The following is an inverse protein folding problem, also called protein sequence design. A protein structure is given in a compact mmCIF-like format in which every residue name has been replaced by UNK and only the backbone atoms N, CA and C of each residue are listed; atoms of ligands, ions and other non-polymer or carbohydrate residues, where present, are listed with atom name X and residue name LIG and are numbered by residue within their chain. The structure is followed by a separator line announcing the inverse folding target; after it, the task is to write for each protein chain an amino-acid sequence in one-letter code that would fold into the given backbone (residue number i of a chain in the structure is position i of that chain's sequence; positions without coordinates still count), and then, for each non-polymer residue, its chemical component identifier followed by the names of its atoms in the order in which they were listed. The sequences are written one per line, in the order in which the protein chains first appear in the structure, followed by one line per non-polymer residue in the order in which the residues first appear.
data_IF_611441023810
#
_entry.id   IF_611441023810
#
_cell.length_a   1.000
_cell.length_b   1.000
_cell.length_c   1.000
_cell.angle_alpha   90.00
_cell.angle_beta   90.00
_cell.angle_gamma   90.00
#
_symmetry.space_group_name_H-M   'P 1'
#
loop_
_entity.id
_entity.type
_entity.pdbx_description
1 polymer ?
#
# COMPACT_ATOMS: atom_id res chain seq x y z
N UNK A 1 9.81 -9.99 -21.54
CA UNK A 1 8.34 -9.54 -20.51
C UNK A 1 7.37 -10.08 -20.55
N UNK A 2 6.83 -10.83 -19.31
CA UNK A 2 5.40 -11.59 -18.86
C UNK A 2 4.81 -10.88 -18.01
N UNK A 3 3.83 -10.61 -18.24
CA UNK A 3 2.77 -10.32 -17.36
C UNK A 3 1.52 -11.45 -16.52
N UNK A 4 1.73 -11.20 -15.41
CA UNK A 4 0.34 -12.22 -14.44
C UNK A 4 0.16 -11.75 -13.40
N UNK A 5 -1.07 -11.94 -12.63
CA UNK A 5 -1.17 -11.75 -11.54
C UNK A 5 -0.27 -11.95 -10.46
N UNK A 6 -0.19 -11.00 -9.78
CA UNK A 6 0.94 -11.14 -8.26
C UNK A 6 0.10 -12.27 -7.15
N UNK A 7 0.95 -13.08 -7.05
CA UNK A 7 0.55 -14.29 -5.99
C UNK A 7 0.97 -13.47 -4.84
N UNK A 8 1.05 -14.31 -3.64
CA UNK A 8 1.30 -13.94 -2.12
C UNK A 8 3.03 -13.53 -1.92
N UNK A 9 3.16 -14.57 -2.23
CA UNK A 9 5.16 -14.98 -2.22
C UNK A 9 5.58 -13.76 -2.89
N UNK A 10 5.04 -12.74 -4.16
CA UNK A 10 5.18 -11.83 -4.90
C UNK A 10 5.13 -10.73 -3.86
N UNK A 11 4.62 -10.91 -2.59
CA UNK A 11 4.05 -9.68 -2.18
C UNK A 11 5.14 -8.64 -1.45
N UNK A 12 6.20 -9.37 -1.19
CA UNK A 12 7.14 -8.66 -0.73
C UNK A 12 8.30 -7.85 -1.46
N UNK A 13 8.23 -8.67 -2.88
CA UNK A 13 8.99 -7.76 -3.76
C UNK A 13 8.37 -6.50 -4.38
N UNK A 14 7.18 -6.99 -4.92
CA UNK A 14 6.14 -5.89 -5.06
C UNK A 14 5.78 -4.57 -4.31
N UNK A 15 5.94 -5.02 -3.05
CA UNK A 15 6.29 -3.85 -1.79
C UNK A 15 7.50 -2.65 -2.11
N UNK A 16 8.61 -2.93 -2.43
CA UNK A 16 9.95 -2.58 -2.40
C UNK A 16 9.65 -1.99 -3.66
N UNK A 17 9.29 -2.39 -5.04
CA UNK A 17 8.97 -1.71 -5.99
C UNK A 17 8.17 -0.31 -6.21
N UNK A 18 6.71 -0.68 -5.48
CA UNK A 18 6.08 0.61 -4.61
C UNK A 18 6.76 1.45 -3.80
N UNK A 19 7.24 1.19 -3.35
CA UNK A 19 8.35 1.82 -2.30
C UNK A 19 9.32 2.62 -2.95
N UNK A 20 9.80 1.84 -3.65
CA UNK A 20 11.09 3.17 -4.64
C UNK A 20 10.28 3.92 -5.44
N UNK A 21 9.59 3.62 -6.14
CA UNK A 21 8.01 4.69 -6.77
C UNK A 21 7.85 5.40 -6.28
N UNK A 22 7.44 5.45 -4.71
CA UNK A 22 6.70 6.21 -4.26
C UNK A 22 7.32 6.99 -2.93
N UNK A 23 8.44 6.89 -2.81
CA UNK A 23 9.22 6.95 -1.20
C UNK A 23 9.36 8.67 -1.65
N UNK A 24 9.50 9.14 -2.58
CA UNK A 24 9.87 10.62 -3.01
C UNK A 24 8.55 11.07 -3.20
N UNK A 25 7.40 10.38 -3.49
CA UNK A 25 6.43 11.07 -3.59
C UNK A 25 5.93 12.42 -2.51
N UNK A 26 5.62 13.93 -3.04
CA UNK A 26 5.65 14.91 -1.97
C UNK A 26 4.68 14.76 -1.66
N UNK A 27 2.94 14.24 -1.36
CA UNK A 27 2.19 13.80 -0.72
C UNK A 27 2.57 12.82 0.32
N UNK A 28 3.14 11.98 0.26
CA UNK A 28 3.52 11.18 1.18
C UNK A 28 4.74 11.85 2.08
N UNK A 29 5.72 12.34 1.53
CA UNK A 29 6.77 13.23 2.29
C UNK A 29 5.78 14.23 3.07
N UNK A 30 4.98 15.04 2.44
CA UNK A 30 4.28 16.19 3.53
C UNK A 30 3.29 15.61 4.78
N UNK A 31 2.70 14.13 4.33
CA UNK A 31 1.62 13.87 5.76
C UNK A 31 2.73 12.84 6.76
N UNK A 32 3.71 12.42 6.12
CA UNK A 32 4.47 11.33 7.02
C UNK A 32 6.07 11.54 7.42
N UNK A 33 6.35 12.45 7.06
CA UNK A 33 7.91 13.01 6.87
C UNK A 33 8.24 13.28 8.56
N UNK A 34 7.28 13.93 8.90
CA UNK A 34 7.21 15.07 10.53
C UNK A 34 7.44 14.15 11.60
N UNK A 35 6.97 12.69 11.10
CA UNK A 35 6.89 11.14 12.13
C UNK A 35 8.05 10.50 12.21
N UNK A 36 9.01 10.68 11.10
CA UNK A 36 10.29 9.88 11.25
C UNK A 36 11.51 11.01 11.35
N UNK A 37 12.55 10.50 11.97
CA UNK A 37 14.02 11.23 12.38
C UNK A 37 14.47 11.05 11.63
N UNK A 38 14.64 9.76 10.64
CA UNK A 38 15.74 9.44 9.66
C UNK A 38 15.14 9.05 8.18
N UNK A 39 15.20 9.13 6.88
CA UNK A 39 14.53 8.41 5.71
C UNK A 39 14.61 7.50 5.99
N UNK A 40 15.92 6.45 6.26
CA UNK A 40 16.06 5.14 6.43
C UNK A 40 14.38 4.70 7.21
N UNK A 41 14.09 5.55 7.87
CA UNK A 41 13.02 4.88 9.43
C UNK A 41 11.87 5.19 8.04
N UNK A 42 11.76 6.18 7.68
CA UNK A 42 10.46 6.36 6.71
C UNK A 42 10.40 5.60 5.34
N UNK A 43 11.31 5.17 5.16
CA UNK A 43 11.76 3.95 3.60
C UNK A 43 11.04 2.87 4.32
N UNK A 44 11.45 2.37 5.70
CA UNK A 44 11.27 0.84 6.07
C UNK A 44 9.66 1.15 6.49
N UNK A 45 9.23 1.79 7.02
CA UNK A 45 7.75 2.21 7.29
C UNK A 45 6.89 1.83 5.99
N UNK A 46 7.45 2.84 4.92
CA UNK A 46 6.11 2.97 3.81
C UNK A 46 6.47 1.48 2.66
N UNK A 47 7.15 0.93 3.11
CA UNK A 47 7.88 -0.75 2.64
C UNK A 47 6.49 -1.51 3.61
N UNK A 48 7.10 -1.32 5.12
CA UNK A 48 5.41 -2.22 5.49
C UNK A 48 4.28 -1.58 5.05
N UNK A 49 3.51 -0.72 4.95
CA UNK A 49 2.77 0.06 4.81
C UNK A 49 1.91 -0.58 3.09
N UNK A 50 3.09 -0.13 2.14
CA UNK A 50 2.72 -1.17 0.71
C UNK A 50 2.60 -2.59 1.09
N UNK A 51 3.15 -3.15 1.61
CA UNK A 51 2.96 -4.82 1.84
C UNK A 51 2.19 -4.83 2.33
N UNK A 52 1.27 -4.30 3.55
CA UNK A 52 0.02 -4.66 3.93
C UNK A 52 -0.98 -4.53 2.87
N UNK A 53 -1.03 -2.91 2.14
CA UNK A 53 -1.33 -2.55 0.70
C UNK A 53 -1.82 -3.83 -0.38
N UNK A 54 -0.58 -4.20 -0.28
CA UNK A 54 -0.15 -5.24 -1.22
C UNK A 54 -1.00 -6.57 -1.05
N UNK A 55 -0.50 -7.23 0.01
CA UNK A 55 -1.22 -8.60 0.63
C UNK A 55 -2.85 -8.20 0.50
N UNK A 56 -3.31 -7.50 1.16
CA UNK A 56 -4.82 -6.89 0.93
C UNK A 56 -5.41 -7.35 -0.29
N UNK A 57 -5.23 -6.42 -1.83
CA UNK A 57 -5.22 -6.20 -2.96
C UNK A 57 -4.69 -7.62 -3.87
N UNK A 58 -3.77 -8.54 -3.37
CA UNK A 58 -3.66 -9.50 -3.90
C UNK A 58 -4.61 -10.63 -3.30
N UNK A 59 -5.59 -10.34 -2.35
CA UNK A 59 -6.16 -11.46 -1.52
C UNK A 59 -7.65 -10.99 -1.65
N UNK A 60 -7.81 -9.21 -2.49
CA UNK A 60 -9.31 -9.24 -2.40
C UNK A 60 -9.89 -8.26 -3.33
N UNK A 61 -8.47 -8.02 -4.03
CA UNK A 61 -8.88 -7.18 -5.50
C UNK A 61 -7.82 -7.79 -6.22
N UNK A 62 -6.94 -6.47 -7.93
CA UNK A 62 -6.17 -7.53 -8.29
C UNK A 62 -4.90 -6.55 -8.74
N UNK A 63 -3.91 -7.18 -8.34
CA UNK A 63 -2.40 -6.66 -8.38
C UNK A 63 -2.02 -7.77 -9.67
N UNK A 64 -1.57 -6.44 -11.00
CA UNK A 64 -0.91 -7.06 -11.93
C UNK A 64 0.74 -6.83 -11.64
N UNK A 65 1.59 -7.73 -12.18
CA UNK A 65 3.09 -7.39 -12.27
C UNK A 65 3.35 -7.90 -13.56
N UNK A 66 4.42 -6.66 -14.09
CA UNK A 66 5.26 -7.36 -15.49
C UNK A 66 6.59 -7.91 -14.63
N UNK A 67 7.17 -8.89 -15.40
CA UNK A 67 8.43 -9.62 -15.18
C UNK A 67 9.15 -10.05 -16.59
N UNK A 68 10.39 -9.79 -15.97
CA UNK A 68 11.83 -9.81 -16.93
C UNK A 68 12.94 -10.28 -16.29
N UNK A 69 13.11 -11.35 -16.75
CA UNK A 69 14.50 -12.15 -16.19
C UNK A 69 13.89 -12.87 -15.20
N UNK A 70 13.11 -13.12 -14.43
CA UNK A 70 12.86 -13.62 -13.41
C UNK A 70 12.31 -12.14 -11.87
N UNK A 71 12.59 -10.68 -12.89
CA UNK A 71 12.50 -9.61 -12.12
C UNK A 71 11.32 -8.79 -11.94
N UNK A 72 10.89 -8.41 -10.93
CA UNK A 72 9.36 -7.77 -11.44
C UNK A 72 9.92 -6.31 -11.51
N UNK A 73 9.49 -5.73 -13.09
CA UNK A 73 9.91 -4.74 -12.87
C UNK A 73 8.69 -3.37 -12.98
N UNK A 74 7.65 -3.45 -12.94
CA UNK A 74 6.24 -2.91 -12.62
C UNK A 74 5.30 -3.61 -11.89
N UNK A 75 4.33 -2.99 -11.05
CA UNK A 75 3.39 -3.16 -10.29
C UNK A 75 2.53 -2.37 -11.03
N UNK A 76 1.19 -2.96 -10.95
CA UNK A 76 -0.23 -2.20 -11.22
C UNK A 76 -1.37 -2.79 -9.96
N UNK A 77 -1.57 -1.97 -9.09
CA UNK A 77 -2.84 -2.28 -7.71
C UNK A 77 -4.00 -1.46 -8.21
N UNK A 78 -4.68 -2.46 -8.16
CA UNK A 78 -6.38 -1.96 -8.69
C UNK A 78 -7.11 -2.52 -7.45
N UNK A 79 -7.94 -1.70 -7.61
CA UNK A 79 -9.47 -1.88 -6.94
C UNK A 79 -10.59 -1.47 -7.67
N UNK A 80 -11.59 -2.56 -7.68
CA UNK A 80 -13.42 -2.11 -8.04
C UNK A 80 -13.60 -1.35 -7.26
N UNK A 81 -14.31 -0.22 -7.02
CA UNK A 81 -14.83 0.85 -6.27
C UNK A 81 -16.37 0.16 -6.26
N UNK A 82 -16.87 -0.71 -7.10
CA UNK A 82 -18.25 -1.57 -6.52
C UNK A 82 -18.06 -2.57 -6.33
N UNK A 83 -17.20 -3.60 -6.21
CA UNK A 83 -16.88 -5.06 -5.81
C UNK A 83 -15.62 -5.23 -4.47
N UNK A 84 -14.94 -4.38 -4.62
CA UNK A 84 -13.82 -4.57 -3.76
C UNK A 84 -13.79 -3.21 -2.51
N UNK A 85 -14.47 -3.86 -1.29
CA UNK A 85 -14.01 -3.25 -0.06
C UNK A 85 -13.19 -3.32 0.71
N UNK A 86 -11.74 -2.86 0.86
CA UNK A 86 -11.09 -3.47 1.81
C UNK A 86 -10.99 -2.48 2.73
N UNK A 87 -11.28 -3.23 3.62
CA UNK A 87 -11.56 -2.46 5.50
C UNK A 87 -10.17 -2.67 6.03
N UNK A 88 -10.04 -0.97 7.07
CA UNK A 88 -9.18 -1.65 8.22
C UNK A 88 -8.93 -2.75 8.75
N UNK A 89 -9.52 -3.64 8.54
CA UNK A 89 -9.54 -5.32 9.17
C UNK A 89 -8.92 -6.02 8.85
N UNK A 90 -9.30 -5.90 6.74
CA UNK A 90 -8.10 -6.19 5.92
C UNK A 90 -6.75 -6.03 5.88
N UNK A 91 -6.76 -4.98 6.12
CA UNK A 91 -5.49 -4.29 6.56
C UNK A 91 -4.59 -5.16 7.92
N UNK A 92 -5.25 -5.31 8.75
CA UNK A 92 -5.20 -5.90 10.67
C UNK A 92 -4.76 -7.03 10.14
N UNK A 93 -5.64 -7.99 9.13
CA UNK A 93 -5.39 -9.63 8.72
C UNK A 93 -4.02 -9.82 7.72
N UNK A 94 -3.35 -8.66 6.92
CA UNK A 94 -2.65 -8.64 6.48
C UNK A 94 -0.89 -8.38 6.54
N UNK A 95 -1.34 -8.76 8.28
CA UNK A 95 -0.03 -8.68 8.52
C UNK A 95 0.37 -7.33 8.86
N UNK A 96 -0.68 -5.99 9.52
CA UNK A 96 -0.29 -4.48 9.94
C UNK A 96 0.26 -4.55 11.46
N UNK A 97 0.30 -5.53 11.95
CA UNK A 97 0.91 -5.98 13.24
C UNK A 97 2.54 -5.41 13.32
N UNK A 98 3.06 -5.81 11.65
CA UNK A 98 3.97 -5.03 11.67
C UNK A 98 4.32 -3.87 11.72
N UNK A 99 3.21 -2.85 11.88
CA UNK A 99 2.94 -1.82 11.71
C UNK A 99 2.79 -0.95 12.89
N UNK A 100 2.53 -1.75 14.16
CA UNK A 100 2.30 -1.42 15.31
C UNK A 100 3.10 -0.91 16.09
N UNK A 101 4.76 -0.75 16.13
CA UNK A 101 5.93 0.46 16.07
C UNK A 101 5.55 1.43 15.87
N UNK A 102 4.66 1.85 14.65
CA UNK A 102 4.46 2.88 14.09
C UNK A 102 2.82 3.51 14.13
N UNK A 103 2.47 2.93 15.53
CA UNK A 103 0.71 3.34 15.58
C UNK A 103 0.30 4.91 15.32
N UNK A 104 1.35 5.77 15.53
CA UNK A 104 1.00 7.18 15.50
C UNK A 104 0.70 7.81 13.77
N UNK A 105 1.69 7.18 12.98
CA UNK A 105 1.59 7.47 11.77
C UNK A 105 0.71 6.90 11.04
N UNK A 106 0.33 5.17 11.38
CA UNK A 106 -0.65 5.25 11.02
C UNK A 106 -1.71 5.23 11.24
N UNK A 107 -1.93 5.70 12.62
CA UNK A 107 -3.39 6.24 12.73
C UNK A 107 -3.92 7.65 11.79
N UNK A 108 -2.64 8.14 11.38
CA UNK A 108 -3.46 9.55 10.65
C UNK A 108 -3.55 8.93 9.34
N UNK A 109 -2.68 8.34 8.72
CA UNK A 109 -2.93 7.66 7.27
C UNK A 109 -4.34 6.97 7.50
N UNK A 110 -4.71 6.37 8.81
CA UNK A 110 -5.91 5.69 8.14
C UNK A 110 -7.38 6.92 8.15
N UNK A 111 -7.07 7.93 8.85
CA UNK A 111 -7.80 9.05 9.02
C UNK A 111 -7.81 9.75 7.86
N UNK A 112 -6.55 10.05 6.66
CA UNK A 112 -6.83 10.52 5.55
C UNK A 112 -7.59 9.53 4.88
N UNK A 113 -7.63 8.47 5.13
CA UNK A 113 -8.35 7.12 4.03
C UNK A 113 -9.61 7.37 4.42
N UNK A 114 -9.56 7.33 5.48
CA UNK A 114 -11.58 7.52 5.95
C UNK A 114 -12.03 8.75 5.54
N UNK A 115 -11.11 9.72 5.82
CA UNK A 115 -11.71 11.22 4.78
C UNK A 115 -11.89 11.11 3.64
N UNK A 116 -10.84 10.27 2.75
CA UNK A 116 -11.45 9.85 1.48
C UNK A 116 -12.46 9.12 0.82
N UNK A 117 -13.03 7.71 1.81
CA UNK A 117 -13.80 6.83 1.82
C UNK A 117 -15.38 7.87 1.88
N UNK A 118 -14.99 8.53 2.65
CA UNK A 118 -16.29 9.08 3.22
C UNK A 118 -16.73 10.90 1.99
N UNK A 119 -15.42 11.21 1.19
CA UNK A 119 -16.05 12.23 0.44
C UNK A 119 -16.29 11.30 -0.74
N UNK A 120 -15.70 10.39 -1.08
CA UNK A 120 -16.40 9.46 -2.36
C UNK A 120 -17.86 8.67 -1.70
N UNK A 121 -18.40 8.74 -0.83
CA UNK A 121 -19.82 8.13 -0.80
C UNK A 121 -20.49 9.10 -0.83
N UNK A 122 -19.95 10.44 -0.57
CA UNK A 122 -21.01 12.09 -0.73
C UNK A 122 -21.04 12.01 -2.30
N UNK A 123 -19.89 11.59 -3.35
CA UNK A 123 -19.97 12.44 -4.56
C UNK A 123 -20.92 11.37 -5.49
N UNK A 124 -21.61 10.14 -5.09
CA UNK A 124 -22.47 9.52 -5.80
C UNK A 124 -23.68 10.09 -5.20
N UNK A 125 -24.16 11.40 -5.98
CA UNK A 125 -25.82 11.63 -6.14
C UNK A 125 -25.67 12.55 -7.45
#
# INVERSE_FOLDING_TARGET
MNYRLASPADARKVATVLTDAFANYNMYRAVLNSFFTTDSKYIDYLNKLHYVQVMSNIRKGYCLIAEENDEIIAVAVMQSLRYTRITLWDYLRSGAFALWRYAKPTQYFFTLLRQEQRARQKTNF
#
